data_IF_246737915905
#
_entry.id   IF_246737915905
#
_cell.length_a   1.000
_cell.length_b   1.000
_cell.length_c   1.000
_cell.angle_alpha   90.00
_cell.angle_beta   90.00
_cell.angle_gamma   90.00
#
_symmetry.space_group_name_H-M   'P 1'
#
loop_
_entity.id
_entity.type
_entity.pdbx_description
1 polymer ?
#
# COMPACT_ATOMS: atom_id res chain seq x y z
N UNK A 1 -0.83 -9.37 8.86
CA UNK A 1 0.49 -8.24 8.42
C UNK A 1 1.02 -8.78 7.60
N UNK A 2 1.60 -10.04 6.89
CA UNK A 2 2.40 -10.23 5.87
C UNK A 2 1.47 -10.18 4.73
N UNK A 3 0.31 -10.77 4.19
CA UNK A 3 -0.52 -10.91 3.14
C UNK A 3 -0.49 -9.01 2.56
N UNK A 4 -0.50 -7.74 3.50
CA UNK A 4 -0.07 -6.60 3.38
C UNK A 4 1.02 -6.46 2.93
N UNK A 5 2.15 -6.91 3.33
CA UNK A 5 3.36 -6.56 3.51
C UNK A 5 3.59 -7.02 1.40
N UNK A 6 3.17 -8.47 1.27
CA UNK A 6 3.39 -8.97 0.07
C UNK A 6 2.29 -8.28 -0.99
N UNK A 7 1.20 -7.90 -0.33
CA UNK A 7 0.52 -6.94 -2.03
C UNK A 7 1.54 -5.55 -1.89
N UNK A 8 1.78 -5.02 -0.97
CA UNK A 8 2.78 -4.28 -1.04
C UNK A 8 4.07 -3.59 -1.94
N UNK A 9 4.80 -4.81 -1.72
CA UNK A 9 5.91 -5.49 -2.36
C UNK A 9 5.69 -5.73 -3.60
N UNK A 10 4.98 -6.49 -3.95
CA UNK A 10 4.57 -6.80 -5.14
C UNK A 10 3.94 -5.98 -6.40
N UNK A 11 3.24 -4.77 -5.75
CA UNK A 11 2.73 -3.61 -6.62
C UNK A 11 3.52 -2.41 -6.68
N UNK A 12 4.29 -1.46 -4.98
CA UNK A 12 4.85 -0.68 -5.47
C UNK A 12 6.27 -0.70 -5.96
N UNK A 13 6.51 0.02 -6.55
CA UNK A 13 8.28 0.22 -6.99
C UNK A 13 8.98 0.78 -6.02
N UNK A 14 10.08 0.23 -5.28
CA UNK A 14 10.77 0.32 -3.81
C UNK A 14 10.40 0.24 -2.90
N UNK A 15 9.47 -0.72 -3.04
CA UNK A 15 9.12 -1.25 -1.40
C UNK A 15 9.59 -2.71 -1.38
N UNK A 16 10.31 -3.07 -0.76
CA UNK A 16 10.45 -4.82 -0.72
C UNK A 16 9.61 -5.60 0.32
N UNK A 17 9.43 -6.56 0.61
CA UNK A 17 8.84 -6.92 1.79
C UNK A 17 8.92 -7.19 3.06
N UNK A 18 10.42 -6.22 3.40
CA UNK A 18 10.63 -6.09 4.84
C UNK A 18 10.22 -4.53 5.14
N UNK A 19 10.14 -4.14 3.94
CA UNK A 19 9.73 -2.27 3.88
C UNK A 19 7.99 -2.35 3.74
N UNK A 20 7.36 -3.30 3.21
CA UNK A 20 5.96 -3.89 3.63
C UNK A 20 5.85 -4.20 4.54
N UNK A 21 6.79 -4.90 5.57
CA UNK A 21 6.34 -5.40 6.87
C UNK A 21 6.10 -4.09 7.48
N UNK A 22 6.68 -3.02 7.73
CA UNK A 22 6.67 -2.12 8.25
C UNK A 22 5.66 -1.17 8.06
N UNK A 23 5.39 -1.22 6.76
CA UNK A 23 3.91 -0.55 6.29
C UNK A 23 3.07 -1.13 7.22
N UNK A 24 3.11 -2.61 6.86
CA UNK A 24 1.58 -3.69 7.48
C UNK A 24 1.65 -3.24 9.28
N UNK A 25 2.96 -2.95 9.77
CA UNK A 25 3.22 -2.84 11.58
C UNK A 25 2.34 -1.63 11.84
N UNK A 26 2.52 -0.68 10.97
CA UNK A 26 2.21 0.61 11.31
C UNK A 26 1.00 0.92 11.03
N UNK A 27 0.16 0.51 9.76
CA UNK A 27 -1.72 0.28 9.38
C UNK A 27 -2.14 -0.46 10.42
N UNK A 28 -1.60 -1.54 10.70
CA UNK A 28 -2.13 -2.01 12.27
C UNK A 28 -2.68 -0.93 13.84
N UNK A 29 -1.28 -0.47 14.14
CA UNK A 29 -1.24 0.64 15.22
C UNK A 29 -1.78 1.52 14.43
N UNK A 30 -1.66 2.49 13.85
CA UNK A 30 -2.72 3.19 13.30
C UNK A 30 -3.29 3.41 12.31
N UNK A 31 -4.33 2.71 12.10
CA UNK A 31 -5.31 2.50 11.10
C UNK A 31 -5.10 2.49 9.76
N UNK A 32 -4.04 3.08 9.40
CA UNK A 32 -3.48 3.84 7.76
C UNK A 32 -2.32 4.38 7.76
N UNK A 33 -1.63 4.25 6.75
CA UNK A 33 -0.85 4.81 5.75
C UNK A 33 -0.71 4.94 4.89
N UNK A 34 0.29 6.15 4.66
CA UNK A 34 0.64 6.84 3.25
C UNK A 34 1.94 5.41 2.63
N UNK A 35 1.76 4.62 1.96
CA UNK A 35 2.50 3.50 0.92
C UNK A 35 3.62 4.23 0.07
N UNK A 36 2.48 5.13 -0.63
CA UNK A 36 3.32 5.82 -1.96
C UNK A 36 2.77 6.95 -2.27
N UNK A 37 3.71 7.79 -2.85
CA UNK A 37 2.65 9.20 -3.25
C UNK A 37 3.92 9.53 -5.00
N UNK A 38 3.00 10.36 -5.52
CA UNK A 38 3.82 10.76 -6.84
C UNK A 38 1.91 11.17 -7.57
N UNK A 39 2.47 10.67 -9.15
CA UNK A 39 1.39 11.76 -9.98
C UNK A 39 0.32 10.56 -9.88
N UNK A 40 -0.94 11.33 -9.58
CA UNK A 40 -2.61 11.05 -9.72
C UNK A 40 -2.52 9.90 -10.50
N UNK A 41 -2.61 9.43 -12.23
CA UNK A 41 -2.35 8.89 -12.44
C UNK A 41 -1.84 7.02 -12.40
N UNK A 42 -0.82 7.34 -11.64
CA UNK A 42 0.02 5.95 -11.24
C UNK A 42 -0.64 5.59 -9.75
N UNK A 43 -0.74 6.79 -9.21
CA UNK A 43 -1.41 6.49 -7.82
C UNK A 43 -2.62 5.64 -7.83
N UNK A 44 -3.72 6.13 -8.91
CA UNK A 44 -4.98 5.58 -9.32
C UNK A 44 -4.63 4.23 -9.67
N UNK A 45 -3.45 3.77 -10.50
CA UNK A 45 -3.04 2.66 -10.70
C UNK A 45 -2.61 1.91 -10.10
N UNK A 46 -1.61 1.90 -8.76
CA UNK A 46 -1.04 1.13 -8.21
C UNK A 46 -2.08 0.91 -6.90
N UNK A 47 -3.35 2.11 -6.73
CA UNK A 47 -4.34 1.89 -6.15
C UNK A 47 -5.60 0.58 -5.78
N UNK A 48 -5.78 0.83 -7.46
CA UNK A 48 -6.62 -0.59 -8.08
C UNK A 48 -5.60 -1.89 -8.21
N UNK A 49 -4.62 -2.29 -8.25
CA UNK A 49 -4.04 -3.09 -7.96
C UNK A 49 -3.93 -4.22 -6.51
N UNK A 50 -3.61 -3.02 -5.75
CA UNK A 50 -3.71 -2.91 -4.03
C UNK A 50 -5.22 -3.40 -3.88
N UNK A 51 -6.42 -2.88 -4.23
CA UNK A 51 -7.37 -3.14 -4.28
C UNK A 51 -7.96 -4.45 -4.57
N UNK A 52 -7.23 -5.04 -5.78
CA UNK A 52 -7.52 -6.29 -6.47
C UNK A 52 -6.62 -7.44 -5.36
N UNK A 53 -5.87 -7.17 -4.41
CA UNK A 53 -5.04 -8.14 -3.45
C UNK A 53 -6.14 -7.73 -2.58
N UNK A 54 -7.01 -7.29 -2.43
CA UNK A 54 -8.02 -7.50 -1.15
C UNK A 54 -7.81 -6.10 0.16
N UNK A 55 -6.87 -5.59 -0.22
CA UNK A 55 -6.63 -4.45 1.05
C UNK A 55 -7.72 -3.40 0.94
N UNK A 56 -7.89 -2.78 1.69
CA UNK A 56 -9.16 -1.92 2.11
C UNK A 56 -8.04 -0.64 1.94
N UNK A 57 -8.68 0.44 0.81
CA UNK A 57 -8.15 0.61 0.63
C UNK A 57 -9.05 2.85 0.76
N UNK A 58 -8.04 3.69 1.15
CA UNK A 58 -8.56 5.00 1.80
C UNK A 58 -8.21 5.74 0.34
N UNK A 59 -9.65 7.12 0.25
CA UNK A 59 -9.79 7.84 -1.32
C UNK A 59 -8.40 8.37 -1.39
N UNK A 60 -8.11 8.48 -2.74
CA UNK A 60 -6.59 9.21 -3.33
C UNK A 60 -6.06 10.26 -3.15
N UNK A 61 -7.25 11.32 -2.61
CA UNK A 61 -7.45 12.59 -2.53
C UNK A 61 -8.12 13.27 -0.99
N UNK A 62 -6.86 14.17 -0.75
CA UNK A 62 -6.93 15.29 0.59
C UNK A 62 -6.03 16.42 -0.13
#
# INVERSE_FOLDING_TARGET
FQGVAFALSSVLPGVDYDRGMQFANRIHDTGQAIVWSGHKELAELYWKQLEGFGLTMAPLEQ
#
